data_IF_212574876042
#
_entry.id   IF_212574876042
#
_cell.length_a   1.000
_cell.length_b   1.000
_cell.length_c   1.000
_cell.angle_alpha   90.00
_cell.angle_beta   90.00
_cell.angle_gamma   90.00
#
_symmetry.space_group_name_H-M   'P 1'
#
loop_
_entity.id
_entity.type
_entity.pdbx_description
1 polymer ?
#
# COMPACT_ATOMS: atom_id res chain seq x y z
N UNK A 1 -14.94 0.65 -10.76
CA UNK A 1 -15.75 1.68 -10.48
C UNK A 1 -15.43 2.52 -9.16
N UNK A 2 -15.74 3.52 -9.10
CA UNK A 2 -15.20 4.55 -7.86
C UNK A 2 -15.88 4.92 -6.88
N UNK A 3 -15.81 4.52 -5.48
CA UNK A 3 -16.78 4.19 -4.57
C UNK A 3 -16.30 5.59 -3.67
N UNK A 4 -17.45 6.88 -3.03
CA UNK A 4 -16.56 7.46 -2.27
C UNK A 4 -16.38 6.82 -1.10
N UNK A 5 -15.15 7.91 -0.66
CA UNK A 5 -14.55 7.50 0.32
C UNK A 5 -12.99 6.35 0.33
N UNK A 6 -13.29 5.85 -1.05
CA UNK A 6 -12.04 4.99 -1.13
C UNK A 6 -11.05 5.65 -1.93
N UNK A 7 -10.13 5.24 -1.91
CA UNK A 7 -8.81 5.23 -2.44
C UNK A 7 -7.59 4.21 -2.86
N UNK A 8 -6.92 4.23 -4.07
CA UNK A 8 -6.30 3.69 -4.33
C UNK A 8 -4.95 4.14 -4.70
N UNK A 9 -4.25 3.63 -4.02
CA UNK A 9 -2.94 4.24 -3.80
C UNK A 9 -1.33 3.39 -4.90
N UNK A 10 -0.91 3.38 -6.11
CA UNK A 10 -0.07 2.57 -6.86
C UNK A 10 1.42 3.05 -5.89
N UNK A 11 2.41 2.37 -4.99
CA UNK A 11 3.79 2.51 -5.06
C UNK A 11 4.41 2.46 -6.21
N UNK A 12 5.08 3.53 -6.15
CA UNK A 12 6.63 2.68 -7.45
C UNK A 12 7.49 2.04 -7.37
N UNK A 13 7.73 0.71 -7.76
CA UNK A 13 7.50 -0.14 -7.42
C UNK A 13 9.76 -0.27 -8.51
N UNK A 14 10.84 -0.21 -7.55
CA UNK A 14 11.89 -0.26 -8.25
C UNK A 14 12.69 -1.53 -7.85
N UNK A 15 12.65 -1.97 -8.96
CA UNK A 15 13.30 -3.62 -9.54
C UNK A 15 14.51 -3.43 -10.04
N UNK A 16 15.55 -4.63 -9.01
CA UNK A 16 17.18 -4.98 -10.11
C UNK A 16 17.41 -6.55 -9.85
N UNK A 17 18.86 -7.02 -10.24
CA UNK A 17 18.74 -8.88 -9.85
C UNK A 17 18.33 -9.17 -8.51
N UNK A 18 18.25 -8.32 -7.95
CA UNK A 18 17.94 -8.69 -6.32
C UNK A 18 16.72 -8.67 -5.97
N UNK A 19 15.97 -8.40 -6.61
CA UNK A 19 14.33 -8.66 -6.01
C UNK A 19 14.20 -6.91 -6.70
N UNK A 20 12.65 -6.52 -5.40
CA UNK A 20 12.36 -5.45 -5.31
C UNK A 20 12.26 -4.62 -4.16
N UNK A 21 12.10 -3.63 -4.56
CA UNK A 21 11.61 -2.37 -3.26
C UNK A 21 10.77 -0.99 -3.62
N UNK A 22 9.64 -0.64 -2.30
CA UNK A 22 8.72 -0.67 -2.69
C UNK A 22 8.78 0.76 -1.44
N UNK A 23 8.31 1.89 -1.43
CA UNK A 23 7.64 2.48 0.09
C UNK A 23 5.94 2.40 -0.42
N UNK A 24 5.92 1.32 0.98
CA UNK A 24 4.27 1.07 0.75
C UNK A 24 3.38 2.44 1.66
N UNK A 25 4.14 3.35 2.82
CA UNK A 25 3.82 4.55 3.26
C UNK A 25 4.35 5.52 3.14
N UNK A 26 3.97 6.59 2.87
CA UNK A 26 4.54 8.04 3.18
C UNK A 26 3.79 9.03 4.07
N UNK A 27 3.61 9.47 4.86
CA UNK A 27 2.69 10.49 5.51
C UNK A 27 2.73 11.43 4.73
N UNK A 28 3.78 12.31 4.35
CA UNK A 28 3.86 13.21 3.23
C UNK A 28 2.84 13.29 2.25
N UNK A 29 2.97 11.73 1.49
CA UNK A 29 2.54 11.70 0.55
C UNK A 29 0.75 11.44 0.15
N UNK A 30 0.45 10.97 1.71
CA UNK A 30 -0.73 10.13 2.01
C UNK A 30 -1.39 11.72 2.55
N UNK A 31 -0.41 12.59 2.62
CA UNK A 31 -1.52 14.05 3.38
C UNK A 31 -1.60 15.09 1.84
N UNK A 32 -1.13 14.78 1.20
CA UNK A 32 -1.22 15.27 -0.21
C UNK A 32 -2.35 14.76 -0.93
N UNK A 33 -2.72 13.91 -0.47
CA UNK A 33 -4.21 13.35 -1.09
C UNK A 33 -5.31 13.36 -0.14
N UNK A 34 -5.19 14.12 1.09
CA UNK A 34 -6.07 13.98 2.05
C UNK A 34 -6.23 13.17 3.54
N UNK A 35 -5.46 12.23 3.11
CA UNK A 35 -5.12 10.70 3.47
C UNK A 35 -4.37 11.40 5.53
N UNK A 36 -5.32 12.05 6.51
CA UNK A 36 -4.75 12.35 7.38
C UNK A 36 -4.37 11.86 8.90
N UNK A 37 -4.97 10.85 8.41
CA UNK A 37 -5.29 9.27 9.89
C UNK A 37 -3.61 8.99 10.18
N UNK A 38 -3.57 9.05 11.60
CA UNK A 38 -2.43 8.53 12.14
C UNK A 38 -1.79 7.07 11.62
N UNK A 39 -1.00 6.25 11.27
CA UNK A 39 -0.78 5.51 11.07
C UNK A 39 0.09 4.64 12.37
N UNK A 40 -0.79 3.68 12.48
CA UNK A 40 -0.72 2.38 14.08
C UNK A 40 0.02 1.64 13.44
N UNK A 41 -0.33 0.88 13.06
CA UNK A 41 0.23 -0.28 12.41
C UNK A 41 0.06 -0.84 11.11
N UNK A 42 1.16 -1.77 10.05
CA UNK A 42 0.91 -2.66 9.01
C UNK A 42 0.53 -4.10 9.68
N UNK A 43 0.02 -4.64 8.72
CA UNK A 43 0.40 -5.90 8.70
C UNK A 43 0.50 -6.38 7.44
N UNK A 44 1.27 -7.42 7.06
CA UNK A 44 1.70 -8.02 6.20
C UNK A 44 1.20 -9.43 6.14
N UNK A 45 0.09 -10.04 5.29
CA UNK A 45 0.18 -11.56 5.08
C UNK A 45 0.35 -12.48 3.96
N UNK A 46 1.00 -13.71 3.86
CA UNK A 46 1.14 -14.38 2.72
C UNK A 46 0.20 -15.06 2.90
N UNK A 47 -0.38 -15.87 1.93
CA UNK A 47 -1.41 -16.62 1.59
C UNK A 47 -0.76 -18.22 1.18
N UNK A 48 -0.69 -18.82 1.48
CA UNK A 48 0.17 -19.98 0.76
C UNK A 48 -0.94 -20.82 0.29
N UNK A 49 -1.95 -21.41 0.38
CA UNK A 49 -3.11 -21.72 -0.30
C UNK A 49 -4.43 -21.23 -0.88
N UNK A 50 -4.10 -21.30 -2.22
CA UNK A 50 -5.28 -20.58 -3.30
C UNK A 50 -6.51 -21.05 -2.92
N UNK A 51 -7.55 -19.97 -2.58
CA UNK A 51 -8.90 -20.35 -2.23
C UNK A 51 -9.46 -20.05 -1.15
N UNK A 52 -7.88 -19.59 0.05
CA UNK A 52 -8.31 -19.41 1.29
C UNK A 52 -9.28 -17.82 1.42
N UNK A 53 -10.07 -17.41 2.09
CA UNK A 53 -11.03 -16.47 1.84
C UNK A 53 -11.05 -15.86 3.49
#
# INVERSE_FOLDING_TARGET
MRKPGVCIVEPQVYGDHRGYFMETYSTRAFEQIGITAVFVQDNQSFTAQKGTL
#
